data_IF_201798460525
#
_entry.id   IF_201798460525
#
_cell.length_a   1.000
_cell.length_b   1.000
_cell.length_c   1.000
_cell.angle_alpha   90.00
_cell.angle_beta   90.00
_cell.angle_gamma   90.00
#
_symmetry.space_group_name_H-M   'P 1'
#
loop_
_entity.id
_entity.type
_entity.pdbx_description
1 polymer ?
#
# COMPACT_ATOMS: atom_id res chain seq x y z
N UNK A 1 -13.94 5.65 25.29
CA UNK A 1 -11.90 5.54 24.99
C UNK A 1 -11.54 5.61 26.53
N UNK A 2 -11.04 4.43 27.10
CA UNK A 2 -9.93 4.74 28.19
C UNK A 2 -8.99 4.64 27.80
N UNK A 3 -8.03 6.08 28.71
CA UNK A 3 -6.57 5.90 28.61
C UNK A 3 -6.14 5.51 30.02
N UNK A 4 -4.95 4.50 29.82
CA UNK A 4 -4.30 4.40 30.96
C UNK A 4 -2.15 4.78 30.69
N UNK A 5 -2.00 5.26 31.78
CA UNK A 5 -0.40 5.55 31.56
C UNK A 5 0.24 4.94 32.10
N UNK A 6 1.27 4.39 32.88
CA UNK A 6 2.35 4.28 34.18
C UNK A 6 3.25 5.29 34.11
N UNK A 7 2.89 6.05 34.83
CA UNK A 7 4.12 7.07 35.11
C UNK A 7 4.24 7.99 34.39
N UNK A 8 2.99 8.77 34.00
CA UNK A 8 3.60 10.21 32.79
C UNK A 8 2.82 10.67 33.93
N UNK A 9 3.38 12.18 34.68
CA UNK A 9 3.39 13.36 35.04
C UNK A 9 3.57 14.35 33.63
N UNK A 10 2.24 14.99 33.76
CA UNK A 10 2.39 15.87 32.48
C UNK A 10 2.22 17.29 33.48
N UNK A 11 3.41 18.04 32.96
CA UNK A 11 3.77 19.24 33.75
C UNK A 11 3.00 20.26 33.21
N UNK A 12 2.41 21.00 34.28
CA UNK A 12 1.43 22.38 33.84
C UNK A 12 2.36 22.74 32.48
N UNK A 13 1.37 23.10 31.71
CA UNK A 13 1.84 23.98 30.47
C UNK A 13 1.36 25.69 31.24
N UNK A 14 2.63 26.05 31.36
CA UNK A 14 1.80 27.67 31.41
C UNK A 14 1.31 28.21 30.67
N UNK A 15 0.09 28.87 30.93
CA UNK A 15 -0.32 30.24 30.02
C UNK A 15 -0.52 30.04 28.22
N UNK A 16 -1.68 29.05 28.23
CA UNK A 16 -1.74 29.42 26.94
C UNK A 16 -2.81 31.06 26.92
N UNK A 17 -1.81 31.94 26.51
CA UNK A 17 -2.55 33.54 26.26
C UNK A 17 -2.64 33.59 24.52
N UNK A 18 -4.03 33.57 24.77
CA UNK A 18 -4.57 33.59 23.07
C UNK A 18 -4.78 35.46 22.89
N UNK A 19 -3.97 35.96 22.19
CA UNK A 19 -3.97 37.29 21.88
C UNK A 19 -4.84 37.27 20.53
N UNK A 20 -5.79 37.84 20.50
CA UNK A 20 -7.02 38.22 19.31
C UNK A 20 -6.19 39.05 18.96
N UNK A 21 -5.81 39.21 17.70
CA UNK A 21 -5.55 40.06 16.59
C UNK A 21 -3.75 40.13 15.99
N UNK A 22 -3.68 39.43 15.09
CA UNK A 22 -2.80 39.77 13.99
C UNK A 22 -2.70 38.81 13.18
N UNK A 23 -2.61 39.06 11.42
CA UNK A 23 -2.31 38.16 10.34
C UNK A 23 -0.71 37.90 10.75
N UNK A 24 -0.54 37.63 11.38
CA UNK A 24 1.42 36.89 10.86
C UNK A 24 1.02 35.31 11.79
N UNK A 25 1.42 34.73 11.06
CA UNK A 25 2.14 33.10 11.54
C UNK A 25 2.59 33.18 12.30
N UNK A 26 1.68 33.37 13.37
CA UNK A 26 2.80 33.07 14.80
C UNK A 26 3.02 31.57 14.84
N UNK A 27 4.25 30.54 14.78
CA UNK A 27 4.65 29.58 15.43
C UNK A 27 4.61 29.55 16.37
N UNK A 28 3.92 29.12 17.27
CA UNK A 28 3.77 28.95 18.78
C UNK A 28 5.01 27.75 18.95
N UNK A 29 5.80 28.22 18.99
CA UNK A 29 7.05 27.04 20.19
C UNK A 29 6.41 26.74 21.35
N UNK A 30 6.36 25.15 21.06
CA UNK A 30 5.91 24.37 22.34
C UNK A 30 6.70 25.00 23.24
N UNK A 31 6.70 25.28 24.63
CA UNK A 31 7.80 25.05 25.67
C UNK A 31 8.34 24.16 25.82
N UNK A 32 10.10 24.08 26.11
CA UNK A 32 10.79 23.03 26.52
C UNK A 32 9.88 21.93 26.98
N UNK A 33 9.55 20.68 26.22
CA UNK A 33 8.84 19.44 27.39
C UNK A 33 9.54 18.53 26.69
N UNK A 34 9.78 17.75 27.65
CA UNK A 34 10.25 16.53 27.72
C UNK A 34 9.50 15.15 28.62
N UNK A 35 9.01 14.85 27.98
CA UNK A 35 8.20 13.31 28.04
C UNK A 35 9.08 12.52 28.71
N UNK A 36 9.04 12.19 29.37
CA UNK A 36 9.98 10.76 30.31
C UNK A 36 9.23 9.33 29.69
N UNK A 37 10.56 8.55 29.40
CA UNK A 37 9.86 7.21 28.79
C UNK A 37 8.55 6.53 29.33
N UNK A 38 7.69 6.11 28.85
CA UNK A 38 6.59 5.80 29.60
C UNK A 38 5.84 5.11 28.65
N UNK A 39 4.39 4.09 29.67
CA UNK A 39 3.83 3.06 28.24
C UNK A 39 2.72 3.80 28.55
N UNK A 40 1.74 3.68 26.88
CA UNK A 40 0.82 4.26 26.60
C UNK A 40 -0.41 3.37 26.33
N UNK A 41 -0.84 2.72 27.14
CA UNK A 41 -3.05 1.82 26.31
C UNK A 41 -4.02 2.44 26.09
N UNK A 42 -4.16 2.89 24.81
CA UNK A 42 -5.40 3.56 24.55
C UNK A 42 -6.37 2.48 24.29
N UNK A 43 -7.58 2.14 24.60
CA UNK A 43 -8.53 0.77 24.31
C UNK A 43 -9.98 1.64 23.68
N UNK A 44 -10.42 1.40 22.60
CA UNK A 44 -11.72 1.70 21.93
C UNK A 44 -12.46 0.70 21.80
N UNK A 45 -13.43 0.98 21.72
CA UNK A 45 -14.31 -0.51 21.55
C UNK A 45 -13.89 -2.23 20.63
N UNK A 46 -13.42 -1.38 19.46
CA UNK A 46 -12.53 -2.50 18.20
C UNK A 46 -11.19 -2.42 18.68
N UNK A 47 -10.12 -1.77 19.01
CA UNK A 47 -9.22 -2.03 18.90
C UNK A 47 -8.45 -1.74 20.56
N UNK A 48 -6.93 -2.01 20.39
CA UNK A 48 -6.48 -1.61 21.98
C UNK A 48 -5.08 -1.45 20.74
N UNK A 49 -4.93 0.24 21.39
CA UNK A 49 -3.06 0.43 20.92
C UNK A 49 -2.29 0.43 21.88
N UNK A 50 -1.04 0.39 22.04
CA UNK A 50 -0.34 0.20 23.02
C UNK A 50 1.15 0.48 22.33
N UNK A 51 1.76 1.71 23.35
CA UNK A 51 3.17 2.31 22.86
C UNK A 51 3.77 1.70 24.51
N UNK A 52 5.42 1.45 23.83
CA UNK A 52 6.38 1.30 24.89
C UNK A 52 7.01 2.48 24.34
N UNK A 53 7.70 2.71 26.09
CA UNK A 53 8.60 3.89 26.27
C UNK A 53 8.54 5.16 25.22
N UNK A 54 7.23 5.96 25.16
CA UNK A 54 7.48 6.75 24.71
C UNK A 54 8.39 7.61 24.93
N UNK A 55 8.73 8.18 24.07
CA UNK A 55 9.50 10.05 24.37
C UNK A 55 9.37 10.65 23.79
N UNK A 56 9.21 11.99 24.24
CA UNK A 56 9.07 13.30 23.41
C UNK A 56 9.88 14.66 24.19
N UNK A 57 10.89 15.01 22.97
CA UNK A 57 11.70 15.88 23.46
C UNK A 57 11.73 17.05 22.39
N UNK A 58 11.14 18.18 22.87
CA UNK A 58 10.91 19.58 21.92
C UNK A 58 12.07 20.26 21.80
N UNK A 59 13.02 20.53 22.45
CA UNK A 59 14.31 20.88 22.53
C UNK A 59 15.11 20.05 21.03
N UNK A 60 15.25 18.81 21.40
CA UNK A 60 15.71 18.60 20.35
C UNK A 60 14.83 17.69 18.74
N UNK A 61 13.41 18.15 19.07
CA UNK A 61 12.49 18.09 18.22
C UNK A 61 12.36 16.56 17.73
N UNK A 62 12.34 15.81 18.71
CA UNK A 62 12.02 14.15 18.30
C UNK A 62 10.92 13.70 19.40
N UNK A 63 10.56 12.67 18.67
CA UNK A 63 9.48 11.55 19.00
C UNK A 63 10.06 9.99 18.71
N UNK A 64 10.43 9.44 19.80
CA UNK A 64 10.62 7.79 19.27
C UNK A 64 9.56 7.35 20.36
N UNK A 65 9.54 6.37 20.31
CA UNK A 65 9.25 4.44 21.23
C UNK A 65 10.01 3.69 20.48
N UNK A 66 10.08 2.68 21.50
CA UNK A 66 10.42 1.11 21.45
C UNK A 66 9.58 0.31 20.53
N UNK A 67 8.08 0.24 20.69
CA UNK A 67 6.86 -0.20 19.66
C UNK A 67 5.52 -0.03 19.73
N UNK A 68 4.67 -0.36 19.16
CA UNK A 68 3.60 0.22 18.80
C UNK A 68 3.00 -1.34 18.59
N UNK A 69 1.88 -1.41 19.25
CA UNK A 69 1.13 -2.57 18.24
C UNK A 69 -0.41 -2.33 18.92
N UNK A 70 -0.89 -2.63 17.60
CA UNK A 70 -2.50 -2.35 17.35
C UNK A 70 -2.96 -3.63 17.51
N UNK A 71 -4.06 -4.52 18.16
CA UNK A 71 -4.49 -5.42 18.56
C UNK A 71 -6.11 -5.23 18.36
N UNK A 72 -6.59 -6.07 17.61
CA UNK A 72 -8.48 -6.14 17.60
C UNK A 72 -8.61 -6.82 18.87
N UNK A 73 -9.80 -6.20 18.94
CA UNK A 73 -10.65 -6.74 20.48
C UNK A 73 -11.80 -7.59 20.07
N UNK A 74 -11.89 -7.89 18.63
CA UNK A 74 -13.04 -8.69 17.96
C UNK A 74 -11.74 -9.90 17.53
N UNK A 75 -12.21 -10.81 17.81
CA UNK A 75 -11.31 -12.34 16.80
C UNK A 75 -11.62 -12.10 16.19
N UNK A 76 -11.30 -12.75 14.82
CA UNK A 76 -11.31 -12.04 13.29
C UNK A 76 -12.36 -12.87 12.74
N UNK A 77 -12.45 -14.08 13.38
CA UNK A 77 -13.42 -15.17 12.45
C UNK A 77 -14.93 -14.13 12.77
N UNK A 78 -15.09 -13.91 14.50
CA UNK A 78 -16.32 -12.90 14.88
C UNK A 78 -16.19 -11.79 14.08
N UNK A 79 -15.01 -10.87 14.00
CA UNK A 79 -15.59 -10.09 12.94
C UNK A 79 -15.72 -9.92 11.97
N UNK A 80 -15.37 -11.02 10.91
CA UNK A 80 -15.80 -11.49 9.35
C UNK A 80 -17.46 -11.96 9.49
N UNK A 81 -17.88 -12.49 10.11
CA UNK A 81 -19.29 -13.40 10.25
C UNK A 81 -20.06 -12.18 11.07
N UNK A 82 -19.44 -11.18 11.53
CA UNK A 82 -20.78 -9.60 11.49
C UNK A 82 -20.50 -8.40 10.23
N UNK A 83 -19.85 -9.22 9.09
CA UNK A 83 -19.21 -8.35 7.80
C UNK A 83 -20.95 -8.21 6.68
N UNK A 84 -21.71 -7.50 6.65
CA UNK A 84 -22.43 -7.45 5.10
C UNK A 84 -21.88 -7.56 3.71
N UNK A 85 -20.31 -6.60 4.00
CA UNK A 85 -19.44 -6.35 2.93
C UNK A 85 -18.43 -6.58 3.22
N UNK A 86 -17.41 -6.72 2.17
CA UNK A 86 -16.16 -7.05 2.76
C UNK A 86 -15.35 -6.02 3.00
N UNK A 87 -14.71 -6.28 4.57
CA UNK A 87 -13.80 -5.27 4.46
C UNK A 87 -12.55 -6.09 5.34
N UNK A 88 -11.68 -5.13 5.32
CA UNK A 88 -10.36 -5.38 5.94
C UNK A 88 -9.98 -5.91 7.22
N UNK A 89 -9.77 -7.05 7.96
CA UNK A 89 -9.09 -7.32 9.11
C UNK A 89 -7.88 -6.54 9.18
N UNK A 90 -7.50 -5.87 10.09
CA UNK A 90 -6.22 -5.22 9.87
C UNK A 90 -5.42 -5.60 11.43
N UNK A 91 -4.57 -5.79 11.21
CA UNK A 91 -3.62 -5.86 12.09
C UNK A 91 -1.91 -5.28 12.08
N UNK A 92 -1.40 -4.11 13.04
CA UNK A 92 0.01 -4.21 12.74
C UNK A 92 0.94 -3.69 14.19
N UNK A 93 2.27 -3.96 13.83
CA UNK A 93 2.80 -4.01 15.31
C UNK A 93 3.94 -2.86 14.58
N UNK A 94 5.35 -2.46 15.17
CA UNK A 94 6.47 -2.12 14.72
C UNK A 94 7.10 -2.13 16.11
N UNK A 95 8.62 -2.36 15.70
CA UNK A 95 9.51 -1.80 16.37
C UNK A 95 9.70 -0.52 16.82
N UNK A 96 11.03 0.04 16.99
CA UNK A 96 11.39 0.93 17.38
C UNK A 96 11.09 1.98 16.43
N UNK A 97 10.23 3.46 16.63
CA UNK A 97 9.89 4.25 15.65
C UNK A 97 10.97 5.94 16.11
N UNK A 98 11.39 6.44 15.50
CA UNK A 98 12.25 7.93 15.75
C UNK A 98 11.45 8.53 14.51
N UNK A 99 10.61 9.76 15.29
CA UNK A 99 10.23 11.09 14.26
C UNK A 99 11.36 12.10 14.59
N UNK A 100 12.00 13.08 13.38
CA UNK A 100 13.50 13.75 13.80
C UNK A 100 12.98 15.37 12.86
N UNK A 101 13.05 16.30 14.00
CA UNK A 101 13.00 17.19 13.24
C UNK A 101 11.10 18.12 13.20
N UNK A 102 10.79 17.27 14.50
CA UNK A 102 9.34 17.04 14.57
C UNK A 102 8.52 18.39 14.94
N UNK A 103 8.25 19.54 14.42
CA UNK A 103 7.82 20.44 14.71
C UNK A 103 6.08 20.73 14.51
N UNK A 104 5.32 20.87 15.28
CA UNK A 104 4.16 21.54 15.37
C UNK A 104 4.11 22.32 15.44
N UNK A 105 3.36 22.72 14.15
CA UNK A 105 2.63 24.82 13.90
C UNK A 105 1.33 24.59 14.05
N UNK A 106 0.91 25.82 14.82
CA UNK A 106 -0.25 26.15 15.00
C UNK A 106 -0.34 26.79 14.16
N UNK A 107 -1.66 26.97 13.04
CA UNK A 107 -2.50 27.58 12.47
C UNK A 107 -3.71 28.37 12.75
N UNK A 108 -4.32 29.01 12.74
CA UNK A 108 -5.49 30.11 13.36
C UNK A 108 -6.85 29.13 13.21
N UNK A 109 -6.85 27.89 12.74
CA UNK A 109 -7.77 26.79 12.89
C UNK A 109 -7.61 25.32 13.08
N UNK A 110 -6.13 25.00 12.26
CA UNK A 110 -5.36 24.20 11.96
C UNK A 110 -4.35 23.69 12.92
N UNK A 111 -4.07 22.29 13.00
CA UNK A 111 -2.65 22.04 13.49
C UNK A 111 -1.81 21.26 12.48
N UNK A 112 -0.66 22.22 12.28
CA UNK A 112 0.20 21.30 11.32
C UNK A 112 1.42 20.41 11.50
N UNK A 113 1.52 19.71 11.29
CA UNK A 113 2.36 18.27 12.07
C UNK A 113 3.41 18.31 11.18
N UNK A 114 5.14 19.17 10.96
CA UNK A 114 5.85 18.85 10.64
C UNK A 114 6.93 18.23 10.66
N UNK A 115 7.48 17.07 10.06
CA UNK A 115 8.48 16.11 10.69
C UNK A 115 9.71 15.98 9.39
N UNK A 116 10.72 16.33 9.34
CA UNK A 116 11.73 15.64 8.54
C UNK A 116 11.92 14.58 7.79
N UNK A 117 11.96 13.27 8.82
CA UNK A 117 12.11 12.15 8.65
C UNK A 117 11.28 11.19 9.82
N UNK A 118 10.94 9.87 9.48
CA UNK A 118 10.21 8.98 10.12
C UNK A 118 10.56 7.73 9.92
N UNK A 119 11.23 7.21 10.74
CA UNK A 119 12.20 5.95 10.61
C UNK A 119 11.26 4.93 11.56
N UNK A 120 10.84 3.63 10.84
CA UNK A 120 10.52 2.42 11.47
C UNK A 120 11.23 1.18 11.22
N UNK A 121 11.15 0.87 12.49
CA UNK A 121 12.48 -0.77 12.57
C UNK A 121 11.92 -1.67 13.36
N UNK A 122 11.52 -2.92 13.10
CA UNK A 122 10.41 -3.00 11.70
C UNK A 122 9.26 -2.80 11.93
N UNK A 123 8.11 -2.91 10.86
CA UNK A 123 6.71 -2.81 10.70
C UNK A 123 6.68 -4.16 10.49
N UNK A 124 5.56 -4.64 11.40
CA UNK A 124 4.95 -5.87 10.88
C UNK A 124 3.14 -5.57 10.45
N UNK A 125 2.92 -6.11 9.35
CA UNK A 125 1.16 -5.23 8.67
C UNK A 125 1.02 -6.50 8.40
N UNK A 126 -0.08 -6.97 8.51
CA UNK A 126 -1.03 -7.95 8.20
C UNK A 126 -2.45 -7.46 7.97
N UNK A 127 -2.86 -7.87 6.37
CA UNK A 127 -3.99 -7.97 6.04
C UNK A 127 -4.89 -8.97 5.78
N UNK A 128 -6.27 -9.38 6.49
CA UNK A 128 -6.81 -10.37 5.91
C UNK A 128 -7.81 -9.60 5.36
N UNK A 129 -8.58 -10.71 4.37
CA UNK A 129 -9.68 -10.12 3.69
C UNK A 129 -10.70 -11.55 3.57
N UNK A 130 -11.89 -11.46 3.56
CA UNK A 130 -12.88 -12.59 3.27
C UNK A 130 -13.65 -12.22 2.17
N UNK A 131 -13.88 -12.91 1.14
CA UNK A 131 -14.50 -12.57 -0.28
C UNK A 131 -15.95 -13.87 -0.55
N UNK A 132 -16.24 -13.84 0.35
CA UNK A 132 -17.17 -14.91 0.66
C UNK A 132 -18.84 -13.62 1.01
N UNK A 133 -18.72 -12.92 1.14
CA UNK A 133 -19.44 -11.60 1.31
C UNK A 133 -19.48 -10.27 0.32
N UNK A 134 -19.97 -10.03 -0.31
CA UNK A 134 -20.28 -8.55 -1.34
C UNK A 134 -19.32 -7.67 -1.26
N UNK A 135 -19.09 -6.88 -2.39
CA UNK A 135 -18.60 -6.13 -1.99
C UNK A 135 -19.27 -4.54 -2.13
N UNK A 136 -18.79 -3.67 -1.00
CA UNK A 136 -19.92 -2.30 -0.82
C UNK A 136 -19.52 -1.63 -1.87
N UNK A 137 -19.61 -1.42 -3.44
CA UNK A 137 -19.46 -0.99 -4.60
C UNK A 137 -20.17 0.55 -4.29
N UNK A 138 -20.61 0.84 -2.95
CA UNK A 138 -21.60 2.61 -2.72
C UNK A 138 -20.08 2.98 -2.76
N UNK A 139 -18.87 2.64 -2.10
CA UNK A 139 -17.44 3.30 -1.57
C UNK A 139 -16.93 3.61 -2.40
N UNK A 140 -16.40 5.07 -2.40
CA UNK A 140 -15.19 5.49 -2.95
C UNK A 140 -14.18 5.15 -2.11
N UNK A 141 -12.85 4.77 -3.17
CA UNK A 141 -11.29 4.88 -1.88
C UNK A 141 -10.55 5.69 -2.72
N UNK A 142 -10.19 6.96 -2.42
CA UNK A 142 -9.14 7.82 -3.28
C UNK A 142 -7.57 6.47 -3.82
N UNK A 143 -7.03 7.61 -4.05
CA UNK A 143 -5.70 7.53 -4.53
C UNK A 143 -5.17 7.75 -3.66
N UNK A 144 -3.53 7.66 -3.06
CA UNK A 144 -3.12 7.71 -1.60
C UNK A 144 -2.58 9.31 -1.40
N UNK A 145 -2.58 10.26 -2.64
CA UNK A 145 -2.27 11.75 -2.48
C UNK A 145 -4.01 12.26 -2.25
N UNK A 146 -4.93 11.70 -2.54
CA UNK A 146 -6.28 12.35 -1.96
C UNK A 146 -6.71 11.77 -0.85
N UNK A 147 -6.13 10.92 -0.17
CA UNK A 147 -6.28 10.05 0.85
C UNK A 147 -5.42 11.17 1.92
N UNK A 148 -3.91 11.47 1.71
CA UNK A 148 -3.55 12.46 2.40
C UNK A 148 -4.19 13.65 2.76
N UNK A 149 -4.71 14.44 1.67
CA UNK A 149 -5.77 15.46 1.54
C UNK A 149 -7.11 15.03 2.34
N UNK A 150 -7.73 14.01 3.16
CA UNK A 150 -9.26 13.41 3.71
C UNK A 150 -8.08 13.19 5.33
N UNK A 151 -7.17 13.69 5.61
CA UNK A 151 -6.61 13.92 6.92
C UNK A 151 -7.33 15.35 7.52
N UNK A 152 -8.03 14.87 8.75
CA UNK A 152 -8.35 15.63 9.86
C UNK A 152 -7.29 16.64 10.55
N UNK A 153 -6.30 17.29 9.91
CA UNK A 153 -5.23 17.30 9.80
C UNK A 153 -4.30 17.99 9.16
N UNK A 154 -3.49 18.82 9.24
CA UNK A 154 -2.04 19.06 8.43
C UNK A 154 -0.92 18.29 8.53
N UNK A 155 -0.46 17.55 7.69
CA UNK A 155 0.71 16.87 7.66
C UNK A 155 1.98 17.46 6.52
N UNK A 156 2.89 17.45 7.20
CA UNK A 156 4.44 17.33 6.36
C UNK A 156 5.40 16.45 6.88
N UNK A 157 5.73 15.31 6.26
CA UNK A 157 6.55 14.57 6.49
C UNK A 157 7.55 14.45 5.11
N UNK A 158 8.70 14.86 5.28
CA UNK A 158 9.74 14.88 4.20
C UNK A 158 10.21 13.52 3.62
N UNK A 159 10.31 12.80 4.66
CA UNK A 159 10.42 10.73 4.36
C UNK A 159 9.86 10.38 5.47
N UNK A 160 9.23 9.25 4.92
CA UNK A 160 8.85 7.74 5.66
C UNK A 160 10.07 6.80 5.37
N UNK A 161 10.52 6.71 6.11
CA UNK A 161 11.64 5.20 5.88
C UNK A 161 11.56 3.91 6.71
N UNK A 162 11.14 2.82 6.11
CA UNK A 162 10.99 1.77 6.75
C UNK A 162 12.16 0.97 6.59
N UNK A 163 12.47 -0.02 7.59
CA UNK A 163 13.30 -0.81 7.60
C UNK A 163 13.19 -2.69 8.20
N UNK A 164 13.43 -3.23 7.60
CA UNK A 164 13.77 -4.84 7.80
C UNK A 164 12.25 -5.37 7.98
N UNK A 165 11.29 -4.75 7.69
CA UNK A 165 9.82 -4.91 7.40
C UNK A 165 9.11 -5.83 6.66
N UNK A 166 7.63 -6.70 7.34
CA UNK A 166 7.14 -8.04 6.78
C UNK A 166 5.29 -7.38 6.38
N UNK A 167 5.79 -7.34 5.12
CA UNK A 167 3.83 -7.32 4.91
C UNK A 167 3.32 -8.32 4.60
N UNK A 168 2.03 -9.03 5.12
CA UNK A 168 1.02 -9.67 4.65
C UNK A 168 -0.46 -9.51 4.35
N UNK A 169 -0.69 -10.15 3.07
CA UNK A 169 -2.19 -10.19 2.57
C UNK A 169 -2.39 -11.81 2.91
N UNK A 170 -3.74 -12.14 3.56
CA UNK A 170 -4.14 -13.15 3.55
C UNK A 170 -5.82 -13.08 2.65
N UNK A 171 -6.42 -13.83 1.80
CA UNK A 171 -7.48 -14.15 1.33
C UNK A 171 -8.42 -14.84 1.29
N UNK A 172 -9.46 -15.07 1.65
CA UNK A 172 -10.56 -16.17 1.87
C UNK A 172 -11.29 -15.64 0.38
N UNK A 173 -11.09 -16.66 -0.59
CA UNK A 173 -11.48 -16.63 -2.21
C UNK A 173 -13.29 -16.95 -1.72
N UNK A 174 -14.00 -16.37 -2.43
CA UNK A 174 -15.18 -16.75 -2.40
C UNK A 174 -15.59 -18.00 -3.25
N UNK A 175 -14.91 -18.43 -4.14
CA UNK A 175 -15.30 -19.53 -4.77
C UNK A 175 -14.56 -21.06 -4.81
N UNK A 176 -13.36 -20.86 -3.99
CA UNK A 176 -12.91 -21.98 -3.17
C UNK A 176 -13.02 -21.69 -1.98
N UNK A 177 -13.72 -21.04 -1.34
CA UNK A 177 -13.60 -21.14 0.76
C UNK A 177 -11.94 -20.62 0.79
N UNK A 178 -11.08 -21.10 0.09
CA UNK A 178 -9.53 -21.54 0.69
C UNK A 178 -9.35 -19.60 0.97
N UNK A 179 -7.91 -20.21 1.95
CA UNK A 179 -7.34 -18.65 2.17
C UNK A 179 -5.46 -18.86 1.37
N UNK A 180 -5.32 -17.72 0.85
CA UNK A 180 -4.30 -17.37 -0.13
C UNK A 180 -3.92 -16.57 0.64
N UNK A 181 -2.43 -16.71 0.43
CA UNK A 181 -1.61 -15.98 1.14
C UNK A 181 -0.68 -15.06 0.40
N UNK A 182 -0.28 -13.89 0.66
CA UNK A 182 0.66 -13.41 -0.43
C UNK A 182 1.60 -12.25 0.56
N UNK A 183 3.13 -12.29 0.83
CA UNK A 183 3.84 -11.46 1.61
C UNK A 183 5.04 -10.94 1.01
N UNK A 184 5.30 -9.83 1.86
CA UNK A 184 6.54 -9.60 1.61
C UNK A 184 7.41 -9.61 2.87
N UNK A 185 8.75 -9.84 2.91
CA UNK A 185 9.48 -9.83 3.88
C UNK A 185 10.76 -9.03 3.53
N UNK A 186 11.64 -8.59 4.59
CA UNK A 186 12.82 -7.64 4.29
C UNK A 186 12.33 -6.23 3.36
N UNK A 187 11.50 -5.75 3.77
CA UNK A 187 11.21 -4.61 3.35
C UNK A 187 11.47 -3.72 3.79
N UNK A 188 12.55 -3.02 2.71
CA UNK A 188 13.26 -1.81 2.84
C UNK A 188 12.87 -0.67 2.02
N UNK A 189 13.06 0.56 2.99
CA UNK A 189 12.42 1.63 1.59
C UNK A 189 11.87 2.90 1.80
N UNK A 190 11.40 4.28 1.16
CA UNK A 190 10.95 5.07 1.85
C UNK A 190 9.88 5.64 1.08
N UNK A 191 8.74 6.32 1.88
CA UNK A 191 8.09 7.31 0.90
C UNK A 191 8.98 8.44 1.44
N UNK A 192 8.31 9.45 0.18
CA UNK A 192 8.90 10.93 0.39
C UNK A 192 7.87 11.85 -0.04
N UNK A 193 8.07 13.09 0.18
CA UNK A 193 7.14 14.26 0.24
C UNK A 193 5.41 13.59 0.37
N UNK A 194 5.39 13.02 1.35
CA UNK A 194 3.96 13.00 2.25
C UNK A 194 3.67 14.24 2.48
N UNK A 195 2.30 14.49 2.11
CA UNK A 195 2.01 15.81 2.79
C UNK A 195 0.75 16.64 1.96
N UNK A 196 -0.40 17.36 3.02
CA UNK A 196 -1.72 17.14 2.28
C UNK A 196 -1.64 19.13 2.15
N UNK A 197 -0.60 20.10 2.80
CA UNK A 197 -0.66 21.46 2.48
C UNK A 197 -0.17 21.46 2.06
N UNK A 198 0.71 23.21 1.90
CA UNK A 198 1.77 24.20 1.18
C UNK A 198 2.23 23.11 -0.51
N UNK A 199 1.02 22.64 -1.25
CA UNK A 199 1.42 21.82 -2.23
C UNK A 199 1.98 22.82 -3.50
N UNK A 200 2.76 22.79 -4.22
CA UNK A 200 3.05 23.52 -5.26
C UNK A 200 3.06 22.34 -6.74
N UNK A 201 2.68 22.76 -8.01
CA UNK A 201 2.08 21.94 -9.18
C UNK A 201 3.26 21.07 -9.48
N UNK A 202 4.18 21.04 -9.04
CA UNK A 202 5.13 20.17 -9.62
C UNK A 202 5.57 19.04 -8.18
N UNK A 203 4.27 19.03 -7.23
CA UNK A 203 5.02 18.32 -6.22
C UNK A 203 4.12 16.73 -6.15
N UNK A 204 4.82 16.07 -5.78
CA UNK A 204 4.68 14.56 -6.13
C UNK A 204 5.11 13.65 -4.65
N UNK A 205 3.84 12.23 -4.24
CA UNK A 205 4.76 11.59 -3.09
C UNK A 205 5.22 10.35 -4.47
N UNK A 206 6.11 10.07 -3.61
CA UNK A 206 6.81 9.18 -4.22
C UNK A 206 7.41 8.10 -3.16
N UNK A 207 7.91 6.68 -3.72
CA UNK A 207 7.77 5.98 -3.07
C UNK A 207 8.75 5.01 -3.59
N UNK A 208 9.89 4.62 -3.20
CA UNK A 208 11.00 3.49 -3.98
C UNK A 208 11.30 2.42 -2.33
N UNK A 209 10.90 1.13 -2.70
CA UNK A 209 10.56 0.40 -1.58
C UNK A 209 11.18 -1.37 -2.50
N UNK A 210 12.19 -2.07 -1.91
CA UNK A 210 12.48 -3.23 -2.32
C UNK A 210 12.32 -3.85 -1.29
N UNK A 211 12.00 -5.64 -1.04
CA UNK A 211 11.57 -6.71 -0.52
C UNK A 211 11.73 -7.76 -1.66
N UNK A 212 11.53 -8.86 -0.13
CA UNK A 212 11.59 -10.59 -1.08
C UNK A 212 10.41 -11.12 -1.27
N UNK A 213 9.42 -10.44 -1.99
CA UNK A 213 8.36 -11.29 -2.62
C UNK A 213 8.29 -13.58 -2.61
N UNK A 214 7.50 -13.45 -1.88
CA UNK A 214 6.92 -14.45 -1.20
C UNK A 214 8.43 -15.21 -0.28
N UNK A 215 9.55 -14.42 0.53
CA UNK A 215 10.52 -14.45 1.12
C UNK A 215 11.68 -15.06 0.05
N UNK A 216 11.55 -14.90 -1.25
CA UNK A 216 12.03 -15.76 -2.26
C UNK A 216 12.50 -14.56 -3.44
N UNK A 217 11.71 -13.64 -3.74
CA UNK A 217 11.73 -13.17 -5.01
C UNK A 217 12.25 -11.39 -5.02
N UNK A 218 13.28 -11.07 -5.42
CA UNK A 218 14.26 -9.74 -5.26
C UNK A 218 12.97 -8.72 -5.82
N UNK A 219 12.27 -8.10 -5.06
CA UNK A 219 11.23 -7.07 -5.51
C UNK A 219 11.62 -5.85 -5.51
N UNK A 220 12.00 -4.94 -6.58
CA UNK A 220 11.79 -3.42 -6.37
C UNK A 220 10.52 -2.82 -7.07
N UNK A 221 10.17 -1.75 -6.31
CA UNK A 221 9.24 -1.14 -6.68
C UNK A 221 9.27 0.26 -6.16
N UNK A 222 8.62 1.32 -7.54
CA UNK A 222 8.76 2.58 -7.48
C UNK A 222 7.37 3.30 -8.05
N UNK A 223 7.21 3.99 -7.15
CA UNK A 223 6.07 4.75 -7.53
C UNK A 223 5.76 6.47 -7.42
N UNK A 224 5.17 6.74 -7.93
CA UNK A 224 5.14 8.23 -8.21
C UNK A 224 3.51 8.75 -8.58
N UNK A 225 2.71 9.70 -7.98
CA UNK A 225 1.72 10.39 -7.72
C UNK A 225 1.70 11.84 -7.69
N UNK A 226 1.40 12.67 -8.69
CA UNK A 226 1.38 13.80 -8.56
C UNK A 226 -0.05 13.93 -7.43
N UNK A 227 0.58 15.50 -6.70
CA UNK A 227 -0.63 16.17 -5.92
C UNK A 227 -1.47 17.39 -6.90
N UNK A 228 -0.91 17.82 -7.42
CA UNK A 228 -1.44 18.86 -8.60
C UNK A 228 -2.09 18.49 -9.72
N UNK A 229 -2.10 17.48 -10.23
CA UNK A 229 -3.08 16.36 -11.29
C UNK A 229 -3.88 16.24 -10.93
N UNK A 230 -5.51 16.98 -12.16
CA UNK A 230 -6.74 16.58 -11.79
C UNK A 230 -6.94 15.14 -12.03
N UNK A 231 -6.19 14.68 -12.83
CA UNK A 231 -6.62 13.18 -13.46
C UNK A 231 -5.75 12.47 -12.29
N UNK A 232 -4.93 12.76 -11.47
CA UNK A 232 -4.80 11.95 -10.30
C UNK A 232 -3.62 11.07 -11.43
N UNK A 233 -2.55 11.48 -11.90
CA UNK A 233 -1.68 10.68 -12.37
C UNK A 233 -1.01 9.56 -11.65
N UNK A 234 0.08 8.87 -11.99
CA UNK A 234 0.77 8.07 -11.31
C UNK A 234 1.43 7.53 -12.31
N UNK A 235 2.76 7.06 -11.47
CA UNK A 235 3.68 5.93 -12.61
C UNK A 235 3.95 4.74 -11.32
N UNK A 236 3.71 3.95 -12.05
CA UNK A 236 4.01 2.21 -11.14
C UNK A 236 5.31 1.72 -12.00
N UNK A 237 6.32 1.38 -11.40
CA UNK A 237 7.30 0.69 -12.14
C UNK A 237 7.70 -0.52 -10.85
N UNK A 238 7.63 -1.73 -10.91
CA UNK A 238 8.44 -2.54 -10.64
C UNK A 238 9.28 -3.55 -11.49
N UNK A 239 10.06 -4.05 -10.63
CA UNK A 239 11.28 -4.81 -11.18
C UNK A 239 11.55 -6.20 -10.02
N UNK A 240 11.45 -7.47 -10.39
CA UNK A 240 11.87 -8.69 -10.10
C UNK A 240 12.92 -9.65 -10.54
N UNK A 241 13.87 -9.67 -9.51
CA UNK A 241 14.97 -10.75 -9.79
C UNK A 241 14.43 -12.16 -9.93
N UNK A 242 15.26 -13.31 -9.85
CA UNK A 242 15.10 -14.57 -10.32
C UNK A 242 14.23 -15.24 -9.19
N UNK A 243 13.07 -16.51 -9.31
CA UNK A 243 12.27 -16.90 -8.33
C UNK A 243 11.85 -18.18 -9.06
N UNK A 244 11.82 -19.24 -7.83
CA UNK A 244 11.12 -20.92 -8.15
C UNK A 244 9.83 -20.26 -8.58
N UNK A 245 8.74 -20.65 -9.43
CA UNK A 245 7.42 -20.41 -9.63
C UNK A 245 6.45 -21.09 -8.15
N UNK A 246 6.82 -22.17 -7.70
CA UNK A 246 6.52 -22.84 -6.62
C UNK A 246 5.81 -21.81 -5.60
N UNK A 247 6.89 -21.62 -4.95
CA UNK A 247 7.00 -20.07 -4.18
C UNK A 247 5.39 -19.45 -4.15
N UNK A 248 4.54 -18.97 -5.53
CA UNK A 248 3.68 -18.86 -5.44
C UNK A 248 2.27 -19.52 -5.19
N UNK A 249 3.01 -21.33 -4.89
CA UNK A 249 1.53 -21.51 -4.73
C UNK A 249 0.42 -21.74 -3.52
N UNK A 250 1.47 -20.85 -2.54
CA UNK A 250 0.69 -20.41 -1.24
C UNK A 250 -0.65 -19.42 -1.83
N UNK A 251 -0.46 -18.69 -2.72
CA UNK A 251 -1.52 -17.96 -3.85
C UNK A 251 -2.09 -18.65 -4.54
N UNK A 252 -1.68 -19.26 -5.29
CA UNK A 252 -2.39 -20.15 -6.52
C UNK A 252 -3.03 -21.17 -6.21
N UNK A 253 -2.69 -21.71 -5.59
CA UNK A 253 -3.49 -22.72 -5.27
C UNK A 253 -4.82 -22.51 -4.60
N UNK A 254 -5.16 -21.89 -3.67
CA UNK A 254 -6.03 -21.51 -2.85
C UNK A 254 -7.03 -20.62 -3.44
N UNK A 255 -6.00 -19.76 -4.05
CA UNK A 255 -7.25 -18.65 -5.11
C UNK A 255 -7.34 -19.18 -6.73
N UNK A 256 -6.98 -19.58 -7.02
CA UNK A 256 -7.22 -20.25 -8.65
C UNK A 256 -7.29 -21.58 -8.88
N UNK A 257 -7.20 -22.67 -7.89
CA UNK A 257 -6.91 -23.95 -8.22
C UNK A 257 -5.79 -24.65 -9.06
N UNK A 258 -4.54 -23.53 -9.25
CA UNK A 258 -3.59 -24.00 -10.26
C UNK A 258 -2.39 -23.78 -9.31
N UNK A 259 -1.25 -24.62 -9.43
CA UNK A 259 0.32 -25.39 -9.10
C UNK A 259 0.70 -25.12 -9.98
N UNK A 260 2.13 -24.35 -9.68
CA UNK A 260 3.09 -24.53 -10.24
C UNK A 260 3.66 -25.60 -9.70
N UNK A 261 4.18 -26.79 -10.85
CA UNK A 261 4.51 -27.81 -10.45
C UNK A 261 6.58 -27.85 -10.68
N UNK A 262 6.67 -26.60 -11.50
CA UNK A 262 7.88 -26.66 -12.01
C UNK A 262 8.12 -25.05 -12.71
N UNK A 263 9.12 -24.40 -12.38
CA UNK A 263 9.34 -23.30 -13.51
C UNK A 263 10.11 -22.04 -12.89
N UNK A 264 11.41 -21.39 -13.35
CA UNK A 264 11.55 -20.03 -12.58
C UNK A 264 11.55 -19.02 -13.33
N UNK A 265 10.59 -17.91 -12.95
CA UNK A 265 10.68 -16.80 -12.98
C UNK A 265 12.64 -15.96 -13.06
N UNK A 266 13.19 -15.87 -14.37
CA UNK A 266 14.35 -15.53 -14.47
C UNK A 266 14.10 -13.73 -14.01
N UNK A 267 13.44 -13.09 -14.34
CA UNK A 267 13.39 -11.94 -14.20
C UNK A 267 12.05 -11.20 -14.55
N UNK A 268 11.21 -10.39 -14.01
CA UNK A 268 10.05 -9.20 -14.08
C UNK A 268 10.42 -8.10 -14.76
N UNK A 269 9.77 -7.09 -15.64
CA UNK A 269 10.36 -5.73 -15.31
C UNK A 269 8.52 -5.32 -15.80
N UNK A 270 7.97 -4.46 -14.98
CA UNK A 270 6.49 -3.98 -15.27
C UNK A 270 7.29 -2.40 -15.21
N UNK A 271 6.35 -1.41 -16.23
CA UNK A 271 6.18 0.01 -16.15
C UNK A 271 4.57 0.54 -16.50
N UNK A 272 3.96 1.44 -15.99
CA UNK A 272 2.69 1.53 -16.31
C UNK A 272 2.05 3.12 -15.70
N UNK A 273 1.66 4.04 -16.75
CA UNK A 273 0.81 4.81 -16.15
C UNK A 273 -0.55 4.48 -15.68
N UNK A 274 -1.14 5.53 -14.85
CA UNK A 274 -2.08 5.34 -14.81
C UNK A 274 -2.95 6.56 -13.95
N UNK A 275 -4.30 6.60 -13.76
CA UNK A 275 -5.26 7.82 -12.97
C UNK A 275 -5.72 7.05 -12.00
N UNK A 276 -7.04 7.79 -11.85
CA UNK A 276 -7.99 7.03 -11.04
C UNK A 276 -9.04 6.13 -11.44
N UNK A 277 -9.04 6.09 -13.26
CA UNK A 277 -9.76 5.30 -13.71
C UNK A 277 -9.27 4.35 -13.92
N UNK A 278 -7.86 4.59 -14.33
CA UNK A 278 -7.27 3.10 -15.76
C UNK A 278 -5.67 3.40 -15.47
N UNK A 279 -5.60 2.32 -15.56
CA UNK A 279 -3.84 2.03 -15.65
C UNK A 279 -3.20 1.16 -16.97
N UNK A 280 -2.38 1.69 -17.50
CA UNK A 280 -1.88 1.17 -18.94
C UNK A 280 -0.17 0.78 -19.26
N UNK A 281 -0.01 0.32 -19.99
CA UNK A 281 1.57 -0.06 -19.68
C UNK A 281 2.51 -1.37 -20.39
N UNK A 282 3.24 -1.43 -19.82
CA UNK A 282 3.93 -2.82 -20.37
C UNK A 282 4.70 -4.06 -19.19
N UNK A 283 4.60 -4.72 -19.66
CA UNK A 283 5.18 -6.00 -18.61
C UNK A 283 5.95 -6.68 -19.27
N UNK A 284 7.35 -6.98 -19.00
CA UNK A 284 8.27 -8.12 -19.07
C UNK A 284 8.19 -9.51 -18.35
N UNK A 285 7.62 -10.64 -18.75
CA UNK A 285 8.29 -11.74 -17.27
C UNK A 285 9.17 -12.81 -18.75
N UNK A 286 10.23 -12.98 -18.15
CA UNK A 286 10.97 -13.88 -18.40
C UNK A 286 11.12 -14.92 -17.63
N UNK A 287 10.73 -16.22 -17.94
CA UNK A 287 10.73 -17.47 -17.34
C UNK A 287 11.31 -18.90 -18.25
N UNK A 288 11.36 -19.81 -17.15
CA UNK A 288 12.29 -21.07 -18.31
C UNK A 288 11.20 -22.27 -17.71
N UNK A 289 11.12 -23.49 -18.43
CA UNK A 289 10.78 -24.68 -17.86
C UNK A 289 9.50 -24.97 -17.14
N UNK A 290 8.46 -23.56 -17.01
CA UNK A 290 6.96 -23.68 -16.51
C UNK A 290 6.13 -24.61 -16.73
N UNK A 291 6.04 -25.38 -15.94
CA UNK A 291 4.65 -26.14 -15.74
C UNK A 291 3.82 -26.17 -14.62
N UNK A 292 2.67 -26.00 -15.03
CA UNK A 292 1.69 -25.67 -14.03
C UNK A 292 0.30 -26.66 -14.07
N UNK A 293 -0.30 -26.91 -13.22
CA UNK A 293 -1.26 -28.18 -13.41
C UNK A 293 -2.82 -27.32 -12.79
N UNK A 294 -4.10 -28.21 -13.70
CA UNK A 294 -5.15 -27.60 -12.62
C UNK A 294 -5.86 -28.63 -11.42
N UNK A 295 -6.30 -28.34 -10.06
CA UNK A 295 -6.24 -29.00 -9.34
C UNK A 295 -7.55 -29.52 -9.51
N UNK A 296 -8.54 -28.95 -9.87
CA UNK A 296 -9.74 -29.25 -9.79
C UNK A 296 -10.53 -29.54 -10.85
N UNK A 297 -10.98 -30.30 -11.83
CA UNK A 297 -11.49 -30.57 -13.04
C UNK A 297 -12.80 -29.98 -13.49
N UNK A 298 -13.49 -29.81 -12.60
CA UNK A 298 -15.01 -29.62 -12.76
C UNK A 298 -14.98 -27.73 -12.98
N UNK A 299 -13.84 -27.00 -13.15
CA UNK A 299 -13.73 -25.79 -13.10
C UNK A 299 -12.97 -25.63 -14.98
N UNK A 300 -12.70 -26.44 -15.51
CA UNK A 300 -12.47 -26.40 -16.97
C UNK A 300 -13.03 -25.36 -17.68
N UNK A 301 -12.55 -24.41 -17.57
CA UNK A 301 -13.17 -23.17 -18.54
C UNK A 301 -11.92 -23.48 -20.17
N UNK A 302 -12.94 -23.26 -20.78
CA UNK A 302 -12.23 -23.78 -21.92
C UNK A 302 -11.11 -22.96 -22.64
N UNK A 303 -11.11 -21.33 -21.94
CA UNK A 303 -10.11 -20.59 -21.92
C UNK A 303 -9.02 -20.69 -21.29
N UNK A 304 -9.02 -21.29 -19.82
CA UNK A 304 -8.03 -21.92 -19.23
C UNK A 304 -7.14 -22.98 -19.82
N UNK A 305 -7.93 -24.27 -20.38
CA UNK A 305 -7.43 -25.15 -20.48
C UNK A 305 -6.55 -24.83 -22.09
N UNK A 306 -7.21 -24.07 -23.15
CA UNK A 306 -5.99 -23.63 -24.03
C UNK A 306 -4.66 -22.49 -23.39
N UNK A 307 -5.05 -22.27 -22.50
CA UNK A 307 -4.05 -21.21 -21.74
C UNK A 307 -2.90 -22.13 -21.24
N UNK A 308 -3.31 -23.24 -20.67
CA UNK A 308 -2.34 -23.92 -19.73
C UNK A 308 -1.47 -25.10 -21.16
N UNK A 309 -1.90 -24.98 -22.63
CA UNK A 309 -1.93 -25.86 -23.85
C UNK A 309 -0.79 -24.76 -24.23
N UNK A 310 -0.73 -23.15 -24.21
CA UNK A 310 -0.29 -22.41 -24.96
C UNK A 310 1.33 -22.14 -23.71
N UNK A 311 1.25 -22.07 -22.47
CA UNK A 311 2.43 -21.96 -21.58
C UNK A 311 3.03 -23.48 -21.59
N UNK A 312 2.36 -24.42 -21.88
CA UNK A 312 3.49 -25.92 -21.84
C UNK A 312 4.08 -25.75 -23.29
N UNK A 313 3.54 -25.16 -24.76
CA UNK A 313 4.06 -25.07 -26.04
C UNK A 313 5.45 -24.29 -25.67
N UNK A 314 5.68 -23.14 -25.10
CA UNK A 314 6.44 -21.68 -25.44
C UNK A 314 7.68 -22.20 -23.96
N UNK A 315 7.77 -23.18 -22.95
CA UNK A 315 8.70 -23.26 -22.50
C UNK A 315 9.40 -21.97 -21.74
N UNK A 316 9.64 -20.98 -22.57
CA UNK A 316 10.64 -19.84 -22.48
C UNK A 316 9.34 -18.46 -23.01
N UNK A 317 9.17 -17.76 -22.39
CA UNK A 317 9.11 -16.55 -22.55
C UNK A 317 9.63 -14.75 -22.47
N UNK A 318 9.77 -14.25 -23.84
CA UNK A 318 10.09 -13.25 -23.97
C UNK A 318 9.63 -11.60 -24.64
N UNK A 319 8.06 -12.19 -24.52
CA UNK A 319 6.90 -10.93 -25.31
C UNK A 319 6.67 -10.57 -23.98
N UNK A 320 6.52 -9.09 -24.81
CA UNK A 320 6.13 -7.79 -24.14
C UNK A 320 5.02 -8.08 -24.11
N UNK A 321 3.99 -7.97 -22.46
CA UNK A 321 2.68 -8.13 -22.46
C UNK A 321 2.02 -6.37 -22.22
N UNK A 322 1.07 -6.16 -23.14
CA UNK A 322 0.67 -5.39 -22.59
C UNK A 322 -0.65 -4.87 -21.68
N UNK A 323 -0.35 -3.78 -20.37
CA UNK A 323 -1.33 -3.68 -19.62
C UNK A 323 -2.52 -2.87 -20.08
N UNK A 324 -3.55 -3.09 -19.56
CA UNK A 324 -4.73 -2.53 -19.46
C UNK A 324 -5.76 -2.64 -18.24
N UNK A 325 -5.75 -1.46 -17.56
CA UNK A 325 -6.87 -2.46 -16.34
C UNK A 325 -7.86 -1.20 -16.22
N UNK A 326 -8.89 -1.16 -15.78
CA UNK A 326 -9.77 0.04 -15.41
C UNK A 326 -9.95 -0.33 -13.62
N UNK A 327 -9.78 0.71 -13.09
CA UNK A 327 -9.71 0.80 -12.00
C UNK A 327 -11.67 0.21 -10.87
N UNK A 328 -11.39 -0.83 -10.01
CA UNK A 328 -12.54 -0.39 -9.05
C UNK A 328 -12.18 0.47 -8.30
N UNK A 329 -13.12 1.56 -7.83
CA UNK A 329 -13.10 2.70 -7.22
C UNK A 329 -13.41 2.46 -5.66
N UNK A 330 -14.29 1.28 -5.26
CA UNK A 330 -14.45 0.54 -4.10
C UNK A 330 -13.41 0.24 -3.58
N UNK A 331 -12.49 -0.38 -3.90
CA UNK A 331 -11.20 -0.86 -3.64
C UNK A 331 -10.12 -0.54 -3.70
N UNK A 332 -9.26 -0.74 -2.44
CA UNK A 332 -7.56 -0.31 -2.20
C UNK A 332 -6.76 0.12 -3.83
N UNK A 333 -5.82 0.94 -3.39
CA UNK A 333 -4.88 1.30 -4.79
C UNK A 333 -3.83 -0.05 -4.41
N UNK A 334 -3.47 -0.80 -3.77
CA UNK A 334 -3.13 -2.22 -3.21
C UNK A 334 -3.80 -2.98 -4.43
N UNK A 335 -4.99 -3.29 -4.24
CA UNK A 335 -6.19 -3.85 -5.50
C UNK A 335 -5.84 -3.33 -6.39
N UNK A 336 -5.31 -2.24 -7.01
CA UNK A 336 -5.45 -2.30 -8.25
C UNK A 336 -3.80 -2.32 -8.83
N UNK A 337 -2.90 -2.79 -8.02
CA UNK A 337 -1.65 -2.66 -8.34
C UNK A 337 -1.66 -4.52 -8.75
N UNK A 338 -2.21 -4.90 -8.05
CA UNK A 338 -2.23 -6.58 -7.84
C UNK A 338 -3.09 -6.69 -9.28
N UNK A 339 -4.37 -6.01 -9.64
CA UNK A 339 -5.13 -5.94 -10.57
C UNK A 339 -4.19 -5.76 -12.17
N UNK A 340 -3.36 -4.72 -11.69
CA UNK A 340 -2.27 -4.24 -12.93
C UNK A 340 -1.00 -5.06 -12.82
N UNK A 341 -0.85 -5.65 -12.11
CA UNK A 341 0.21 -7.12 -12.33
C UNK A 341 -0.23 -8.42 -12.88
N UNK A 342 -1.66 -8.90 -12.49
CA UNK A 342 -2.25 -9.64 -12.90
C UNK A 342 -2.56 -9.48 -14.41
N UNK A 343 -3.08 -8.75 -14.53
CA UNK A 343 -3.37 -7.96 -16.24
C UNK A 343 -2.15 -8.49 -16.97
N UNK A 344 -1.19 -7.77 -16.82
CA UNK A 344 0.03 -7.86 -17.42
C UNK A 344 0.85 -9.44 -17.50
N UNK A 345 0.75 -9.60 -16.53
CA UNK A 345 1.18 -11.51 -16.14
C UNK A 345 0.16 -11.55 -17.26
N UNK A 346 -1.32 -11.66 -17.35
CA UNK A 346 -1.77 -12.87 -18.33
C UNK A 346 -2.18 -12.05 -19.76
N UNK A 347 -1.41 -11.05 -20.62
CA UNK A 347 -1.07 -10.55 -21.25
C UNK A 347 0.06 -10.97 -22.04
N UNK A 348 1.04 -10.69 -21.04
CA UNK A 348 2.41 -11.61 -21.85
C UNK A 348 2.64 -13.43 -21.78
N UNK A 349 1.73 -14.01 -20.83
CA UNK A 349 1.50 -15.23 -20.94
C UNK A 349 0.54 -15.66 -22.16
N UNK A 350 -0.06 -14.63 -22.83
CA UNK A 350 -0.87 -14.50 -24.21
C UNK A 350 -2.26 -15.15 -23.58
N UNK A 351 -2.61 -15.09 -22.57
CA UNK A 351 -4.68 -15.70 -21.84
C UNK A 351 -5.08 -14.16 -22.20
N UNK A 352 -4.84 -12.90 -21.90
CA UNK A 352 -5.41 -12.05 -22.20
C UNK A 352 -5.30 -11.51 -23.49
N UNK A 353 -5.79 -10.52 -24.31
CA UNK A 353 -5.07 -9.38 -25.61
C UNK A 353 -5.56 -8.05 -25.28
N UNK A 354 -5.04 -7.42 -24.48
CA UNK A 354 -5.27 -5.75 -23.97
C UNK A 354 -5.34 -5.21 -25.80
N UNK A 355 -4.68 -5.12 -26.65
CA UNK A 355 -4.62 -4.15 -28.26
C UNK A 355 -5.74 -3.47 -28.28
N UNK A 356 -6.60 -3.95 -28.77
CA UNK A 356 -7.78 -3.17 -28.63
C UNK A 356 -8.18 -2.23 -27.88
N UNK A 357 -8.70 -2.40 -26.83
CA UNK A 357 -8.60 -1.71 -25.71
C UNK A 357 -7.93 -0.46 -25.59
N UNK A 358 -6.59 -0.79 -25.63
CA UNK A 358 -5.41 0.11 -25.74
C UNK A 358 -5.66 1.03 -27.08
N UNK A 359 -5.73 0.45 -28.30
CA UNK A 359 -6.07 1.44 -29.44
C UNK A 359 -7.20 2.32 -29.60
N UNK A 360 -8.09 1.62 -28.62
CA UNK A 360 -9.26 2.57 -28.51
C UNK A 360 -8.91 3.71 -27.25
N UNK A 361 -8.49 3.27 -26.30
CA UNK A 361 -7.85 4.45 -25.35
C UNK A 361 -7.25 5.59 -26.05
N UNK A 362 -6.18 4.74 -27.21
CA UNK A 362 -5.31 5.95 -27.54
C UNK A 362 -5.88 7.30 -28.30
N UNK A 363 -6.76 6.56 -29.29
CA UNK A 363 -7.98 7.05 -30.85
C UNK A 363 -8.79 8.22 -29.47
N UNK A 364 -9.46 8.09 -28.03
CA UNK A 364 -9.74 8.83 -27.34
C UNK A 364 -9.23 9.98 -26.84
N UNK A 365 -7.85 9.68 -26.88
CA UNK A 365 -7.04 10.71 -25.91
C UNK A 365 -6.92 11.44 -27.19
N UNK A 366 -6.32 11.57 -28.59
CA UNK A 366 -6.29 12.07 -29.73
C UNK A 366 -7.58 13.51 -29.80
N UNK A 367 -8.69 12.92 -29.60
CA UNK A 367 -10.16 13.27 -29.74
C UNK A 367 -10.18 14.30 -28.64
N UNK A 368 -9.43 14.49 -27.41
CA UNK A 368 -9.81 15.07 -26.23
C UNK A 368 -8.46 15.97 -25.78
N UNK A 369 -7.47 16.45 -27.07
CA UNK A 369 -5.81 17.04 -26.28
C UNK A 369 -5.73 16.84 -25.22
N UNK A 370 -5.68 15.74 -24.42
CA UNK A 370 -4.30 15.93 -23.48
C UNK A 370 -3.04 16.02 -23.46
N UNK A 371 -2.73 17.08 -22.98
CA UNK A 371 -1.07 17.33 -22.84
C UNK A 371 -0.37 16.89 -23.07
N UNK A 372 0.84 16.44 -23.83
CA UNK A 372 1.40 15.60 -24.02
C UNK A 372 2.83 15.19 -22.50
N UNK A 373 2.33 16.57 -21.28
CA UNK A 373 3.83 16.61 -21.07
C UNK A 373 3.10 16.18 -19.05
N UNK A 374 2.83 15.23 -19.26
CA UNK A 374 1.75 14.99 -17.84
C UNK A 374 3.12 14.08 -17.09
N UNK A 375 4.23 13.68 -17.81
CA UNK A 375 5.20 12.81 -17.12
C UNK A 375 6.68 13.49 -17.26
#
# INVERSE_FOLDING_TARGET
>A
IEASTDGVTLGRIPGLVLQKDSLLQTAFKIPPTRVLPGNFVLRSATNKFSIQNLVVNTDEEYLAFDSLEVQNRIPRDSFFARQKFEKDYISFSTGRVRADALRPVLFQKDTAINVRKITIDPLYFTVERDKRVPDDTTKYRPLMTRMLNRLPFLVRVDTVSLHRSVIWHNVIDEKTEKEGTIYFTNVNGYLSNVKNYALASADSLRMNMQSLLMGAGDLRVQFREAYGDSMQGFLLAARMGSMDMKELNRLMIPLFNVRADRGRILNLSMRVKGTDDLAYGNMVINYNKLKVSLLNEENKKRTLMSWLANVFLRGKNSKTGIVYTERLKEKSIFNFWARISVNGLLTNLGVRKNGKQVKRFYRGLEKHQLPPDLF
#
